data_IF_373255259446
#
_entry.id   IF_373255259446
#
_cell.length_a   1.000
_cell.length_b   1.000
_cell.length_c   1.000
_cell.angle_alpha   90.00
_cell.angle_beta   90.00
_cell.angle_gamma   90.00
#
_symmetry.space_group_name_H-M   'P 1'
#
loop_
_entity.id
_entity.type
_entity.pdbx_description
1 polymer ?
#
# COMPACT_ATOMS: atom_id res chain seq x y z
N UNK A 1 10.16 -60.01 54.48
CA UNK A 1 9.71 -59.02 54.71
C UNK A 1 10.80 -57.65 54.05
N UNK A 2 11.67 -58.31 53.61
CA UNK A 2 12.87 -58.04 53.42
C UNK A 2 12.91 -57.42 52.00
N UNK A 3 12.60 -58.46 51.04
CA UNK A 3 11.94 -58.31 49.43
C UNK A 3 11.20 -57.68 49.04
N UNK A 4 10.07 -57.36 49.92
CA UNK A 4 8.83 -55.82 49.67
C UNK A 4 9.46 -54.72 49.61
N UNK A 5 10.34 -54.63 50.59
CA UNK A 5 10.91 -53.71 50.28
C UNK A 5 11.87 -52.63 49.72
N UNK A 6 12.51 -53.90 49.46
CA UNK A 6 13.70 -53.60 48.14
C UNK A 6 12.88 -53.01 47.13
N UNK A 7 11.69 -53.73 46.57
CA UNK A 7 10.88 -53.20 45.57
C UNK A 7 10.38 -51.89 45.34
N UNK A 8 9.46 -51.30 47.10
CA UNK A 8 9.37 -50.05 47.14
C UNK A 8 9.87 -49.39 46.61
N UNK A 9 11.87 -49.37 47.07
CA UNK A 9 12.65 -48.40 46.89
C UNK A 9 13.50 -48.08 45.67
N UNK A 10 13.24 -49.56 44.91
CA UNK A 10 13.29 -49.31 43.28
C UNK A 10 11.72 -48.86 42.45
N UNK A 11 11.32 -48.59 42.92
CA UNK A 11 10.10 -48.39 42.19
C UNK A 11 9.85 -46.63 42.44
N UNK A 12 10.36 -46.29 43.73
CA UNK A 12 10.58 -44.81 44.10
C UNK A 12 11.76 -44.24 42.67
N UNK A 13 13.00 -45.39 43.30
CA UNK A 13 14.09 -44.73 42.12
C UNK A 13 13.46 -44.24 40.80
N UNK A 14 12.86 -45.48 40.47
CA UNK A 14 12.07 -45.29 38.70
C UNK A 14 11.03 -43.99 38.45
N UNK A 15 10.26 -43.82 39.59
CA UNK A 15 9.43 -42.39 39.83
C UNK A 15 10.34 -41.14 39.92
N UNK A 16 11.50 -41.26 40.61
CA UNK A 16 12.55 -39.87 40.78
C UNK A 16 12.83 -39.73 39.26
N UNK A 17 13.33 -40.50 38.64
CA UNK A 17 13.76 -40.57 37.24
C UNK A 17 13.25 -40.05 36.39
N UNK A 18 11.66 -40.91 36.38
CA UNK A 18 11.15 -40.49 35.09
C UNK A 18 10.75 -39.00 35.47
N UNK A 19 10.07 -38.57 36.74
CA UNK A 19 9.68 -36.98 37.13
C UNK A 19 10.99 -35.71 36.83
N UNK A 20 12.78 -36.37 36.87
CA UNK A 20 13.63 -35.70 36.46
C UNK A 20 13.40 -35.91 34.98
N UNK A 21 13.77 -36.76 34.11
CA UNK A 21 13.09 -36.68 32.43
C UNK A 21 12.04 -35.70 31.82
N UNK A 22 10.78 -35.86 32.36
CA UNK A 22 9.32 -35.00 32.39
C UNK A 22 9.85 -33.77 32.76
N UNK A 23 11.13 -33.37 34.09
CA UNK A 23 11.20 -31.92 33.62
C UNK A 23 12.00 -31.04 33.00
N UNK A 24 13.05 -32.31 32.52
CA UNK A 24 14.30 -31.84 31.69
C UNK A 24 13.75 -31.73 30.24
N UNK A 25 12.76 -31.98 29.96
CA UNK A 25 12.46 -32.00 28.69
C UNK A 25 11.01 -30.94 28.88
N UNK A 26 10.38 -30.37 29.83
CA UNK A 26 9.63 -29.40 30.07
C UNK A 26 10.88 -28.22 30.24
N UNK A 27 11.78 -28.10 30.62
CA UNK A 27 12.56 -27.00 30.61
C UNK A 27 13.55 -26.54 29.18
N UNK A 28 13.76 -28.05 28.60
CA UNK A 28 14.19 -27.13 27.18
C UNK A 28 12.76 -27.11 25.86
N UNK A 29 11.40 -27.78 26.01
CA UNK A 29 10.88 -26.79 25.49
C UNK A 29 10.21 -25.55 25.94
N UNK A 30 10.78 -25.05 27.17
CA UNK A 30 10.61 -23.39 28.01
C UNK A 30 11.38 -22.82 27.16
N UNK A 31 13.05 -23.31 26.95
CA UNK A 31 13.74 -22.47 26.62
C UNK A 31 13.40 -22.31 25.06
N UNK A 32 13.14 -23.54 24.52
CA UNK A 32 12.99 -23.56 22.78
C UNK A 32 11.85 -22.48 22.43
N UNK A 33 10.95 -22.29 23.24
CA UNK A 33 9.67 -21.51 23.03
C UNK A 33 10.24 -19.95 23.23
N UNK A 34 10.60 -19.84 24.13
CA UNK A 34 11.38 -18.53 24.82
C UNK A 34 12.50 -17.97 23.48
N UNK A 35 13.27 -18.78 23.10
CA UNK A 35 14.17 -18.47 22.31
C UNK A 35 13.79 -18.05 20.44
N UNK A 36 12.34 -18.51 20.51
CA UNK A 36 11.41 -18.71 19.13
C UNK A 36 11.05 -17.46 18.87
N UNK A 37 10.80 -16.91 20.32
CA UNK A 37 10.14 -15.58 20.86
C UNK A 37 10.68 -14.64 20.35
N UNK A 38 11.38 -14.52 21.09
CA UNK A 38 13.05 -13.74 21.00
C UNK A 38 13.65 -13.72 19.55
N UNK A 39 13.41 -14.12 18.98
CA UNK A 39 13.89 -14.20 17.35
C UNK A 39 12.92 -14.35 16.55
N UNK A 40 11.60 -14.15 16.99
CA UNK A 40 10.42 -13.44 16.35
C UNK A 40 10.30 -11.92 16.01
N UNK A 41 10.36 -11.72 17.20
CA UNK A 41 10.67 -10.54 17.78
C UNK A 41 11.77 -9.62 17.07
N UNK A 42 13.29 -9.88 16.90
CA UNK A 42 14.02 -9.37 16.93
C UNK A 42 14.33 -9.42 15.16
N UNK A 43 13.16 -10.11 14.59
CA UNK A 43 12.74 -9.95 12.91
C UNK A 43 12.55 -8.55 13.27
N UNK A 44 10.93 -8.22 13.82
CA UNK A 44 10.00 -7.43 13.51
C UNK A 44 10.95 -5.83 13.72
N UNK A 45 11.41 -5.76 13.98
CA UNK A 45 12.27 -4.31 14.39
C UNK A 45 13.67 -3.99 13.54
N UNK A 46 13.48 -4.74 12.23
CA UNK A 46 14.23 -4.04 11.44
C UNK A 46 13.67 -3.00 10.76
N UNK A 47 14.02 -1.46 10.80
CA UNK A 47 13.55 -0.52 10.38
C UNK A 47 13.97 -0.51 8.40
N UNK A 48 12.94 -1.05 7.45
CA UNK A 48 13.68 -1.16 5.93
C UNK A 48 13.75 0.43 5.73
N UNK A 49 15.31 0.45 5.60
CA UNK A 49 15.61 1.82 5.26
C UNK A 49 15.87 2.14 4.18
N UNK A 50 16.09 0.87 3.20
CA UNK A 50 16.12 0.82 1.69
C UNK A 50 15.46 -0.16 1.36
N UNK A 51 14.40 0.43 0.18
CA UNK A 51 13.55 -0.66 -1.03
C UNK A 51 14.46 -0.62 -2.20
N UNK A 52 15.09 -1.88 -2.45
CA UNK A 52 15.52 -2.41 -3.64
C UNK A 52 14.84 -3.14 -4.52
N UNK A 53 14.50 -2.59 -5.77
CA UNK A 53 13.91 -3.21 -7.22
C UNK A 53 14.39 -3.96 -7.82
N UNK A 54 14.53 -4.45 -8.81
CA UNK A 54 15.20 -4.88 -9.62
C UNK A 54 14.05 -4.74 -11.13
N UNK A 55 14.88 -3.55 -11.86
CA UNK A 55 14.30 -3.70 -13.53
C UNK A 55 14.54 -3.64 -14.41
N UNK A 56 14.37 -4.85 -15.00
CA UNK A 56 14.52 -5.34 -16.20
C UNK A 56 14.90 -4.62 -17.49
N UNK A 57 14.12 -3.27 -17.66
CA UNK A 57 14.15 -2.68 -18.62
C UNK A 57 13.41 -1.17 -17.87
N UNK A 58 13.55 0.16 -18.77
CA UNK A 58 12.82 1.32 -18.68
C UNK A 58 13.07 2.17 -19.75
N UNK A 59 11.95 2.87 -20.39
CA UNK A 59 12.14 4.09 -21.61
C UNK A 59 12.82 4.86 -20.70
N UNK A 60 11.34 5.45 -19.48
CA UNK A 60 11.47 7.19 -18.92
C UNK A 60 10.85 6.61 -17.72
N UNK A 61 11.15 7.26 -16.29
CA UNK A 61 10.00 7.03 -15.28
C UNK A 61 8.84 8.54 -15.17
N UNK A 62 9.18 8.26 -16.28
CA UNK A 62 7.75 9.77 -16.45
C UNK A 62 6.48 8.49 -16.87
N UNK A 63 5.57 8.34 -16.09
CA UNK A 63 4.52 7.48 -16.43
C UNK A 63 3.57 7.95 -17.06
N UNK A 64 3.41 9.46 -17.41
CA UNK A 64 2.59 9.75 -18.27
C UNK A 64 2.91 9.17 -20.15
N UNK A 65 3.91 9.33 -20.22
CA UNK A 65 4.78 9.01 -21.42
C UNK A 65 5.22 7.71 -21.53
N UNK A 66 5.76 6.94 -20.36
CA UNK A 66 6.22 5.49 -20.43
C UNK A 66 5.38 4.35 -20.87
N UNK A 67 5.46 3.77 -21.36
CA UNK A 67 4.89 2.16 -21.75
C UNK A 67 5.25 0.89 -21.50
N UNK A 68 6.54 0.89 -20.77
CA UNK A 68 6.92 0.60 -20.12
C UNK A 68 6.28 -0.55 -18.91
N UNK A 69 5.77 -2.14 -19.16
CA UNK A 69 4.47 -2.44 -17.68
C UNK A 69 5.50 -1.79 -16.41
N UNK A 70 6.90 -2.02 -15.75
CA UNK A 70 8.13 -1.92 -14.79
C UNK A 70 7.86 -0.66 -14.57
N UNK A 71 7.87 0.47 -15.55
CA UNK A 71 7.59 1.40 -14.88
C UNK A 71 6.25 2.08 -14.47
N UNK A 72 4.99 1.45 -15.21
CA UNK A 72 3.93 1.95 -14.83
C UNK A 72 3.64 1.02 -13.18
N UNK A 73 4.13 0.16 -12.86
CA UNK A 73 4.47 -0.15 -11.48
C UNK A 73 5.08 0.31 -10.40
N UNK A 74 6.47 0.84 -10.88
CA UNK A 74 7.42 1.60 -9.57
C UNK A 74 6.51 2.68 -9.14
N UNK A 75 6.25 3.36 -10.78
CA UNK A 75 5.35 4.96 -10.56
C UNK A 75 4.37 5.15 -9.80
N UNK A 76 3.53 3.65 -9.42
CA UNK A 76 2.55 3.75 -8.51
C UNK A 76 2.75 4.02 -7.01
N UNK A 77 4.38 4.00 -6.69
CA UNK A 77 5.29 4.32 -5.33
C UNK A 77 5.81 5.55 -5.59
N UNK A 78 5.77 6.27 -6.16
CA UNK A 78 6.17 7.51 -6.75
C UNK A 78 5.33 8.78 -7.01
N UNK A 79 3.85 8.09 -7.90
CA UNK A 79 2.70 9.24 -7.90
C UNK A 79 1.66 9.12 -7.14
N UNK A 80 0.53 9.78 -6.80
CA UNK A 80 -0.18 9.29 -6.30
C UNK A 80 -1.55 9.93 -7.01
N UNK A 81 -2.67 8.64 -7.59
CA UNK A 81 -3.34 9.03 -8.34
C UNK A 81 -4.88 10.55 -7.83
N UNK A 82 -5.94 11.04 -8.46
CA UNK A 82 -6.63 11.90 -7.74
C UNK A 82 -7.18 10.69 -6.67
N UNK A 83 -7.56 9.69 -7.20
CA UNK A 83 -8.83 8.52 -6.62
C UNK A 83 -8.06 7.36 -7.07
N UNK A 84 -8.44 6.21 -5.77
CA UNK A 84 -8.08 4.96 -5.86
C UNK A 84 -8.80 4.01 -5.85
N UNK A 85 -8.77 2.77 -6.45
CA UNK A 85 -9.97 1.95 -5.54
C UNK A 85 -9.44 0.84 -4.73
N UNK A 86 -10.21 0.66 -3.76
CA UNK A 86 -10.16 -0.72 -2.90
C UNK A 86 -10.25 -1.88 -3.87
N UNK A 87 -9.71 -3.53 -2.85
CA UNK A 87 -9.83 -4.19 -3.28
C UNK A 87 -11.01 -4.82 -3.93
N UNK A 88 -12.55 -4.03 -3.30
CA UNK A 88 -13.33 -4.22 -3.82
C UNK A 88 -14.17 -3.23 -4.81
N UNK A 89 -12.94 -2.74 -5.68
CA UNK A 89 -13.34 -1.90 -6.84
C UNK A 89 -14.00 -0.61 -6.42
N UNK A 90 -14.43 -0.03 -5.27
CA UNK A 90 -14.94 0.88 -4.84
C UNK A 90 -14.15 2.33 -4.55
N UNK A 91 -14.35 3.54 -5.14
CA UNK A 91 -13.50 4.33 -5.26
C UNK A 91 -13.41 5.17 -3.86
N UNK A 92 -11.76 5.02 -3.70
CA UNK A 92 -11.32 5.65 -2.39
C UNK A 92 -10.84 7.31 -2.62
N UNK A 93 -10.74 8.39 -1.70
CA UNK A 93 -10.21 9.06 -1.87
C UNK A 93 -8.61 9.21 -2.09
N UNK A 94 -7.91 10.17 -2.73
CA UNK A 94 -6.50 9.96 -2.55
C UNK A 94 -5.99 11.28 -2.29
N UNK A 95 -5.47 11.90 -3.65
CA UNK A 95 -4.97 13.23 -4.19
C UNK A 95 -6.36 14.20 -3.70
N UNK A 96 -7.94 13.62 -4.16
CA UNK A 96 -8.77 14.26 -4.42
C UNK A 96 -9.74 13.84 -2.88
N UNK A 97 -9.89 14.06 -2.00
CA UNK A 97 -10.87 14.24 -0.91
C UNK A 97 -12.34 13.97 -1.04
N UNK A 98 -12.87 14.79 -1.72
CA UNK A 98 -13.87 14.49 -2.17
C UNK A 98 -14.64 14.35 -3.90
N UNK A 99 -15.76 14.27 -4.32
CA UNK A 99 -15.74 14.20 -5.32
C UNK A 99 -17.31 14.31 -5.45
N UNK A 100 -18.18 15.50 -6.60
CA UNK A 100 -19.39 15.17 -6.78
C UNK A 100 -19.94 15.39 -8.34
N UNK A 101 -20.97 14.75 -8.98
CA UNK A 101 -21.34 15.35 -9.98
C UNK A 101 -22.04 16.67 -9.75
N UNK A 102 -21.75 17.35 -10.89
CA UNK A 102 -22.65 18.73 -10.55
C UNK A 102 -22.91 19.20 -12.25
N UNK A 103 -24.45 18.23 -12.42
CA UNK A 103 -25.14 18.23 -13.39
C UNK A 103 -24.68 16.99 -14.42
N UNK A 104 -24.77 17.20 -15.46
CA UNK A 104 -24.70 15.64 -16.35
C UNK A 104 -23.57 15.67 -17.09
N UNK A 105 -22.70 16.41 -17.05
CA UNK A 105 -21.14 16.72 -17.46
C UNK A 105 -20.11 17.31 -16.93
N UNK A 106 -20.32 17.58 -15.77
CA UNK A 106 -19.31 18.39 -14.41
C UNK A 106 -19.36 17.38 -13.26
N UNK A 107 -18.13 17.64 -12.82
CA UNK A 107 -17.88 17.40 -11.69
C UNK A 107 -16.67 17.97 -10.80
N UNK A 108 -16.64 18.17 -9.69
CA UNK A 108 -16.41 19.04 -8.71
C UNK A 108 -15.72 17.91 -7.97
N UNK A 109 -14.42 17.81 -7.87
CA UNK A 109 -13.12 17.43 -6.78
C UNK A 109 -12.68 18.84 -5.90
N UNK A 110 -12.77 18.38 -4.92
CA UNK A 110 -11.84 19.07 -3.54
C UNK A 110 -9.92 17.92 -3.34
N UNK A 111 -8.81 18.89 -3.38
CA UNK A 111 -8.17 18.36 -3.10
C UNK A 111 -7.76 18.60 -2.13
N UNK A 112 -6.50 17.48 -1.76
CA UNK A 112 -5.68 17.63 -0.48
C UNK A 112 -4.54 19.35 -0.41
N UNK A 113 -4.73 19.70 0.38
CA UNK A 113 -4.33 21.32 0.48
C UNK A 113 -2.92 20.89 1.06
N UNK A 114 -2.35 19.80 2.62
CA UNK A 114 -1.02 19.56 2.96
C UNK A 114 -0.23 18.64 2.23
N UNK A 115 -0.25 18.07 0.46
CA UNK A 115 0.42 17.90 0.02
C UNK A 115 1.29 18.76 -0.88
N UNK A 116 2.84 18.07 -0.64
CA UNK A 116 3.61 18.87 -1.26
C UNK A 116 4.73 17.83 -2.71
N UNK A 117 5.12 18.29 -3.67
CA UNK A 117 6.24 17.82 -4.38
C UNK A 117 7.54 17.47 -3.56
N UNK A 118 8.11 16.53 -4.59
CA UNK A 118 9.42 16.23 -3.89
C UNK A 118 10.26 17.42 -3.60
N UNK A 119 9.92 18.28 -4.32
CA UNK A 119 10.71 19.69 -3.93
C UNK A 119 10.55 20.68 -2.90
N UNK A 120 9.53 20.35 -2.68
CA UNK A 120 9.01 21.34 -1.48
C UNK A 120 7.47 21.99 -1.57
N UNK A 121 7.59 22.16 -3.19
CA UNK A 121 7.01 23.22 -3.86
C UNK A 121 5.54 22.41 -3.20
N UNK A 122 4.19 23.07 -3.15
CA UNK A 122 3.02 22.59 -2.75
C UNK A 122 2.19 21.86 -3.72
N UNK A 123 1.27 21.23 -3.57
CA UNK A 123 0.53 20.71 -4.85
C UNK A 123 -0.48 21.02 -4.63
N UNK A 124 -1.12 21.95 -5.87
CA UNK A 124 -2.33 22.49 -6.28
C UNK A 124 -3.53 22.42 -7.35
N UNK A 125 -4.13 23.06 -7.54
CA UNK A 125 -5.31 22.59 -8.92
C UNK A 125 -4.90 22.91 -10.05
N UNK A 126 -3.86 23.92 -10.00
CA UNK A 126 -3.19 24.09 -10.97
C UNK A 126 -2.18 22.79 -12.28
N UNK A 127 -1.93 21.87 -10.94
CA UNK A 127 -1.15 20.89 -11.41
C UNK A 127 -1.81 19.81 -11.78
N UNK A 128 -2.78 19.88 -11.51
CA UNK A 128 -4.08 18.60 -11.85
C UNK A 128 -4.87 19.10 -12.91
N UNK A 129 -4.66 20.85 -13.16
CA UNK A 129 -5.42 21.26 -15.26
C UNK A 129 -4.12 20.98 -16.09
N UNK A 130 -2.78 21.36 -15.14
CA UNK A 130 -1.73 20.90 -16.08
C UNK A 130 -1.56 19.28 -16.80
N UNK A 131 -1.26 18.38 -15.69
CA UNK A 131 -1.34 17.20 -15.97
C UNK A 131 -2.18 16.72 -17.21
N UNK A 132 -3.60 16.95 -17.24
CA UNK A 132 -5.06 16.93 -17.76
C UNK A 132 -4.62 17.28 -19.31
N UNK A 133 -4.15 18.79 -19.15
CA UNK A 133 -3.51 19.53 -20.89
C UNK A 133 -2.63 18.85 -21.13
N UNK A 134 -1.91 18.47 -20.44
CA UNK A 134 -0.50 17.49 -21.27
C UNK A 134 -1.00 16.31 -21.51
N UNK A 135 -2.12 15.54 -21.24
CA UNK A 135 -2.42 14.22 -21.79
C UNK A 135 -2.99 14.09 -22.78
N UNK A 136 -3.88 15.40 -22.42
CA UNK A 136 -4.60 15.90 -24.29
C UNK A 136 -3.47 15.98 -25.25
N UNK A 137 -2.65 16.55 -25.28
CA UNK A 137 -1.78 16.57 -26.15
C UNK A 137 -0.23 15.34 -26.78
N UNK A 138 -0.37 14.68 -25.87
CA UNK A 138 0.63 13.47 -26.08
C UNK A 138 0.23 12.18 -26.46
N UNK A 139 0.86 11.38 -26.67
CA UNK A 139 0.37 9.94 -26.72
C UNK A 139 0.71 9.27 -25.97
N UNK A 140 0.04 9.55 -24.58
CA UNK A 140 -0.34 8.10 -23.43
C UNK A 140 -1.32 7.39 -23.17
N UNK A 141 -0.81 6.46 -23.08
CA UNK A 141 -1.71 5.09 -22.47
C UNK A 141 -2.65 5.90 -21.91
N UNK A 142 -2.42 6.58 -21.21
CA UNK A 142 -3.48 7.55 -20.42
C UNK A 142 -4.49 8.16 -21.28
N UNK A 143 -4.40 8.77 -22.35
CA UNK A 143 -4.94 9.63 -23.16
C UNK A 143 -6.25 9.48 -23.19
N UNK A 144 -6.79 7.86 -23.27
CA UNK A 144 -7.97 7.83 -23.44
C UNK A 144 -8.83 8.27 -22.59
N UNK A 145 -8.50 7.97 -21.02
CA UNK A 145 -9.30 8.59 -19.72
C UNK A 145 -9.57 10.10 -20.10
N UNK A 146 -8.43 11.15 -20.66
CA UNK A 146 -8.75 12.47 -20.94
C UNK A 146 -9.47 12.98 -22.14
N UNK A 147 -9.82 12.10 -22.99
CA UNK A 147 -10.45 12.00 -24.21
C UNK A 147 -11.74 12.91 -24.36
N UNK A 148 -12.52 12.62 -23.63
CA UNK A 148 -13.95 13.76 -23.09
C UNK A 148 -13.78 14.50 -22.32
N UNK A 149 -13.04 14.67 -21.68
CA UNK A 149 -12.87 16.65 -21.01
C UNK A 149 -12.68 17.68 -21.68
N UNK A 150 -13.64 18.17 -21.43
CA UNK A 150 -14.01 19.38 -22.72
C UNK A 150 -12.40 20.20 -22.07
N UNK A 151 -12.91 20.87 -20.40
CA UNK A 151 -12.25 21.74 -19.85
C UNK A 151 -12.03 21.31 -18.35
N UNK A 152 -10.68 21.86 -17.62
CA UNK A 152 -10.76 21.74 -16.49
C UNK A 152 -10.52 23.30 -15.97
N UNK A 153 -11.71 24.15 -15.29
CA UNK A 153 -11.66 25.22 -14.33
C UNK A 153 -11.13 25.15 -13.13
N UNK A 154 -10.50 26.06 -12.66
CA UNK A 154 -9.87 26.07 -11.31
C UNK A 154 -10.60 27.00 -10.26
N UNK A 155 -11.36 26.21 -9.41
CA UNK A 155 -12.45 27.40 -8.90
C UNK A 155 -11.71 28.06 -7.75
N UNK A 156 -10.68 26.91 -7.01
CA UNK A 156 -9.46 28.04 -6.06
C UNK A 156 -8.46 26.96 -6.21
N UNK A 157 -7.30 27.15 -5.23
CA UNK A 157 -6.23 26.00 -5.39
C UNK A 157 -6.12 24.71 -4.85
N UNK A 158 -7.40 24.42 -4.10
CA UNK A 158 -7.78 23.11 -3.95
C UNK A 158 -8.73 22.24 -4.26
N UNK A 159 -9.66 23.44 -5.62
CA UNK A 159 -11.02 23.08 -5.80
C UNK A 159 -10.83 22.99 -7.37
N UNK A 160 -11.47 22.13 -8.01
CA UNK A 160 -11.31 21.85 -9.87
C UNK A 160 -12.98 21.68 -9.97
N UNK A 161 -13.14 22.08 -11.47
CA UNK A 161 -14.13 21.44 -12.12
C UNK A 161 -13.80 20.94 -13.42
N UNK A 162 -14.16 19.71 -13.53
CA UNK A 162 -13.89 19.04 -14.93
C UNK A 162 -15.34 19.10 -15.81
N UNK A 163 -15.47 19.53 -16.57
CA UNK A 163 -16.58 19.51 -17.89
C UNK A 163 -15.98 18.41 -18.76
N UNK A 164 -17.01 17.68 -18.74
CA UNK A 164 -16.94 16.78 -20.51
C UNK A 164 -17.69 17.01 -21.38
N UNK A 165 -17.37 16.78 -22.76
CA UNK A 165 -18.28 17.53 -23.78
C UNK A 165 -19.08 16.40 -23.99
N UNK A 166 -19.63 15.10 -23.42
CA UNK A 166 -20.78 14.47 -23.40
C UNK A 166 -21.10 13.42 -22.24
N UNK A 167 -22.29 12.97 -21.92
CA UNK A 167 -22.09 11.81 -21.02
C UNK A 167 -21.50 10.59 -20.65
N UNK A 168 -20.58 10.41 -20.19
CA UNK A 168 -19.32 9.57 -19.63
C UNK A 168 -19.83 8.96 -18.37
N UNK A 169 -20.93 7.72 -18.34
CA UNK A 169 -21.16 6.70 -17.50
C UNK A 169 -19.78 6.54 -16.79
N UNK A 170 -19.99 6.51 -15.23
CA UNK A 170 -19.16 6.46 -14.37
C UNK A 170 -17.69 6.81 -14.68
N UNK A 171 -17.50 8.08 -15.05
CA UNK A 171 -16.43 8.87 -15.42
C UNK A 171 -15.19 8.65 -13.95
N UNK A 172 -15.78 8.93 -12.89
CA UNK A 172 -15.17 8.84 -11.84
C UNK A 172 -14.23 8.07 -11.61
N UNK A 173 -14.58 6.57 -12.53
CA UNK A 173 -13.71 5.41 -12.66
C UNK A 173 -12.35 5.53 -13.89
N UNK A 174 -12.50 6.54 -14.50
CA UNK A 174 -11.18 6.93 -15.63
C UNK A 174 -9.97 7.06 -14.95
#
# INVERSE_FOLDING_TARGET
MKSNVIKYIFFIAVLIIVGVAIYMIYKDNKSNSENAENQATAQTNQTITDLRMEIVSYDTINPLISNNRNVQEITKLIFEPLLQLDENYKLQPCLATEWAKSGDTSYILKLRSNVKWQDGTSFTAQDVKYTIETLKQINSIYSYNVQHIASVDIIDNYSIRINLDTIIPFFEYN
#
